data_IF_459576060575
#
_entry.id   IF_459576060575
#
_cell.length_a   1.000
_cell.length_b   1.000
_cell.length_c   1.000
_cell.angle_alpha   90.00
_cell.angle_beta   90.00
_cell.angle_gamma   90.00
#
_symmetry.space_group_name_H-M   'P 1'
#
loop_
_entity.id
_entity.type
_entity.pdbx_description
1 polymer ?
#
# COMPACT_ATOMS: atom_id res chain seq x y z
N UNK A 1 13.33 2.74 16.76
CA UNK A 1 12.56 3.47 15.46
C UNK A 1 11.32 3.33 14.77
N UNK A 2 10.70 3.77 13.86
CA UNK A 2 9.34 3.46 13.95
C UNK A 2 10.00 2.77 11.88
N UNK A 3 10.85 3.24 11.12
CA UNK A 3 11.16 2.84 10.44
C UNK A 3 12.85 1.61 10.33
N UNK A 4 12.78 0.90 10.03
CA UNK A 4 14.04 -0.29 9.98
C UNK A 4 14.85 -0.28 8.90
N UNK A 5 16.02 0.48 8.71
CA UNK A 5 16.79 1.08 8.24
C UNK A 5 17.67 -0.31 7.50
N UNK A 6 17.84 -1.39 8.20
CA UNK A 6 18.21 -2.95 7.84
C UNK A 6 17.94 -3.56 6.72
N UNK A 7 16.97 -2.84 6.87
CA UNK A 7 16.30 -3.75 5.24
C UNK A 7 15.95 -3.15 4.25
N UNK A 8 16.58 -1.86 3.72
CA UNK A 8 16.85 -1.12 2.84
C UNK A 8 17.75 -1.88 2.32
N UNK A 9 17.50 -2.25 0.92
CA UNK A 9 17.80 -3.19 -0.43
C UNK A 9 17.43 -4.80 -0.20
N UNK A 10 16.91 -5.16 0.92
CA UNK A 10 16.40 -6.39 1.07
C UNK A 10 15.21 -6.93 1.08
N UNK A 11 14.13 -5.80 1.16
CA UNK A 11 12.69 -6.32 1.02
C UNK A 11 12.44 -5.48 -0.25
N UNK A 12 11.60 -5.72 -1.25
CA UNK A 12 10.59 -5.14 -2.42
C UNK A 12 9.93 -3.66 -1.86
N UNK A 13 10.27 -3.01 -3.05
CA UNK A 13 9.34 -1.92 -2.85
C UNK A 13 7.88 -1.82 -2.12
N UNK A 14 7.31 -3.09 -2.83
CA UNK A 14 6.32 -3.34 -2.64
C UNK A 14 5.95 -4.16 -1.07
N UNK A 15 6.84 -4.44 -0.58
CA UNK A 15 7.18 -5.09 0.62
C UNK A 15 7.22 -4.07 1.51
N UNK A 16 8.15 -2.89 1.71
CA UNK A 16 8.34 -1.62 2.38
C UNK A 16 7.03 -0.84 2.30
N UNK A 17 6.16 -0.78 1.03
CA UNK A 17 5.08 -0.48 1.12
C UNK A 17 3.68 -0.80 2.45
N UNK A 18 4.03 -2.31 2.12
CA UNK A 18 2.92 -3.19 2.80
C UNK A 18 3.35 -2.83 4.23
N UNK A 19 4.81 -2.93 4.81
CA UNK A 19 5.06 -3.19 6.02
C UNK A 19 5.32 -1.35 7.13
N UNK A 20 5.40 -0.79 6.10
CA UNK A 20 5.46 0.78 6.42
C UNK A 20 4.37 1.93 6.35
N UNK A 21 3.22 1.64 5.23
CA UNK A 21 2.41 2.04 4.96
C UNK A 21 0.88 1.74 6.17
N UNK A 22 -0.20 2.64 5.53
CA UNK A 22 -1.40 1.90 6.16
C UNK A 22 -1.34 0.65 6.60
N UNK A 23 -1.19 -0.40 5.67
CA UNK A 23 -0.92 -2.04 6.22
C UNK A 23 -0.55 -2.41 7.36
N UNK A 24 0.20 -1.69 7.88
CA UNK A 24 0.27 -2.58 9.01
C UNK A 24 -0.32 -2.17 10.23
N UNK A 25 -0.15 -0.75 10.30
CA UNK A 25 -1.20 0.22 11.26
C UNK A 25 -2.26 0.05 11.24
N UNK A 26 -3.02 -0.07 10.19
CA UNK A 26 -4.24 0.25 10.53
C UNK A 26 -5.07 -1.04 11.22
N UNK A 27 -4.95 -2.39 11.43
CA UNK A 27 -5.54 -3.10 12.00
C UNK A 27 -5.04 -3.02 13.87
N UNK A 28 -4.09 -2.38 13.81
CA UNK A 28 -3.84 -2.03 14.94
C UNK A 28 -4.54 -0.22 15.82
N UNK A 29 -5.57 0.78 14.84
CA UNK A 29 -6.23 1.37 15.17
C UNK A 29 -7.40 1.14 15.22
N UNK A 30 -8.34 2.08 15.28
CA UNK A 30 -10.06 2.13 15.52
C UNK A 30 -10.59 2.59 14.07
N UNK A 31 -9.93 2.60 13.19
CA UNK A 31 -9.57 2.46 11.42
C UNK A 31 -10.58 1.04 11.00
N UNK A 32 -11.61 1.14 10.52
CA UNK A 32 -12.71 -0.08 9.70
C UNK A 32 -12.47 -0.23 8.49
N UNK A 33 -12.66 1.12 8.07
CA UNK A 33 -12.19 0.67 6.22
C UNK A 33 -11.17 1.69 6.13
N UNK A 34 -10.25 1.55 4.91
CA UNK A 34 -9.32 2.26 4.53
C UNK A 34 -8.70 1.76 3.15
N UNK A 35 -8.00 2.61 2.90
CA UNK A 35 -7.51 2.56 1.22
C UNK A 35 -6.54 3.44 1.09
N UNK A 36 -5.29 2.88 0.56
CA UNK A 36 -4.05 3.18 0.20
C UNK A 36 -3.50 3.16 -1.44
N UNK A 37 -3.44 4.30 -2.70
CA UNK A 37 -3.24 4.31 -3.72
C UNK A 37 -2.13 4.56 -3.74
N UNK A 38 -1.09 3.78 -4.56
CA UNK A 38 -0.23 3.90 -4.70
C UNK A 38 0.08 4.72 -6.11
N UNK A 39 0.71 5.86 -6.60
CA UNK A 39 0.98 6.36 -8.36
C UNK A 39 1.32 5.30 -9.06
N UNK A 40 1.18 4.76 -10.40
CA UNK A 40 1.87 4.86 -10.94
C UNK A 40 2.76 5.34 -12.11
N UNK A 41 3.93 4.99 -12.78
CA UNK A 41 4.68 5.52 -13.48
C UNK A 41 6.10 6.10 -12.46
N UNK A 42 6.60 7.71 -13.18
CA UNK A 42 7.94 7.55 -12.67
C UNK A 42 7.70 9.49 -12.44
N UNK A 43 7.65 9.65 -10.94
CA UNK A 43 7.33 10.79 -10.17
C UNK A 43 8.82 10.89 -9.14
N UNK A 44 9.08 11.63 -9.19
CA UNK A 44 10.37 12.71 -8.48
C UNK A 44 11.32 11.30 -7.94
N UNK A 45 11.93 10.82 -9.05
CA UNK A 45 12.94 9.22 -9.68
C UNK A 45 12.30 8.24 -8.88
N UNK A 46 11.21 8.24 -8.11
CA UNK A 46 10.34 6.70 -7.69
C UNK A 46 9.52 6.20 -8.61
N UNK A 47 9.58 4.85 -8.52
CA UNK A 47 9.17 4.47 -10.04
C UNK A 47 7.85 3.49 -9.02
N UNK A 48 6.58 3.77 -8.43
CA UNK A 48 5.70 3.20 -7.29
C UNK A 48 4.82 2.33 -8.24
N UNK A 49 4.46 1.41 -7.79
CA UNK A 49 4.09 0.22 -8.69
C UNK A 49 2.38 0.55 -9.08
N UNK A 50 1.96 1.65 -8.70
CA UNK A 50 0.27 1.55 -8.91
C UNK A 50 -0.28 0.00 -8.01
N UNK A 51 0.21 -0.17 -7.12
CA UNK A 51 -0.22 -0.94 -6.09
C UNK A 51 -1.16 -0.11 -5.05
N UNK A 52 -2.62 -1.09 -4.52
CA UNK A 52 -3.47 -0.75 -3.61
C UNK A 52 -3.37 -1.54 -2.72
N UNK A 53 -3.70 -0.89 -1.29
CA UNK A 53 -3.83 -0.95 0.16
C UNK A 53 -5.07 -1.36 0.07
N UNK A 54 -6.35 -2.10 0.38
CA UNK A 54 -7.83 -1.92 1.00
C UNK A 54 -7.93 -2.59 2.18
N UNK A 55 -8.41 -1.64 3.53
CA UNK A 55 -8.66 -2.43 4.79
C UNK A 55 -9.92 -2.37 4.52
N UNK A 56 -10.85 -3.81 5.32
CA UNK A 56 -11.89 -4.00 5.32
C UNK A 56 -12.72 -4.20 6.45
N UNK A 57 -13.18 -3.80 7.34
CA UNK A 57 -13.01 -4.36 9.04
C UNK A 57 -11.23 -4.21 9.50
N UNK A 58 -11.10 -5.79 9.69
CA UNK A 58 -10.16 -6.07 9.88
C UNK A 58 -9.18 -6.96 8.76
N UNK A 59 -9.51 -7.20 7.77
CA UNK A 59 -8.67 -8.03 6.75
C UNK A 59 -8.44 -6.56 5.79
N UNK A 60 -6.97 -7.39 5.43
CA UNK A 60 -6.20 -6.60 4.19
C UNK A 60 -6.06 -7.05 3.46
N UNK A 61 -6.82 -6.66 2.33
CA UNK A 61 -6.10 -7.11 1.12
C UNK A 61 -5.25 -6.58 -0.32
N UNK A 62 -4.27 -6.55 -0.79
CA UNK A 62 -3.81 -5.88 -1.44
C UNK A 62 -3.69 -6.86 -2.71
N UNK A 63 -3.99 -5.80 -3.77
CA UNK A 63 -3.74 -5.22 -4.99
C UNK A 63 -2.83 -5.74 -5.82
N UNK A 64 -2.56 -6.36 -6.94
CA UNK A 64 -1.43 -6.53 -7.56
C UNK A 64 -0.75 -5.16 -8.10
N UNK A 65 0.13 -5.28 -8.29
CA UNK A 65 0.90 -3.55 -9.30
C UNK A 65 0.45 -3.44 -10.62
N UNK A 66 -0.37 -1.93 -10.86
CA UNK A 66 -0.97 -1.53 -12.17
C UNK A 66 0.23 -0.06 -12.88
N UNK A 67 1.15 -1.32 -13.53
CA UNK A 67 2.62 -0.09 -13.74
C UNK A 67 1.99 -0.10 -15.36
N UNK A 68 1.22 -0.41 -15.71
CA UNK A 68 1.14 -0.22 -17.47
C UNK A 68 -0.31 0.50 -17.88
N UNK A 69 -1.63 0.41 -16.59
CA UNK A 69 -2.73 1.28 -17.56
C UNK A 69 -3.24 2.09 -16.17
N UNK A 70 -3.99 2.95 -16.27
CA UNK A 70 -4.63 3.76 -14.55
C UNK A 70 -5.29 2.63 -14.33
N UNK A 71 -5.83 3.03 -12.77
CA UNK A 71 -6.86 1.86 -12.64
C UNK A 71 -7.54 2.69 -11.76
N UNK A 72 -8.80 2.11 -11.74
CA UNK A 72 -10.08 2.34 -10.79
C UNK A 72 -10.47 1.57 -9.75
N UNK A 73 -10.26 1.76 -9.02
CA UNK A 73 -10.93 1.10 -7.73
C UNK A 73 -11.77 1.85 -6.79
N UNK A 74 -12.87 0.74 -6.85
CA UNK A 74 -13.80 1.26 -6.10
C UNK A 74 -14.25 0.63 -4.42
N UNK A 75 -14.38 1.38 -3.45
CA UNK A 75 -14.86 0.60 -2.23
C UNK A 75 -16.01 0.84 -2.10
N UNK A 76 -17.12 -0.37 -1.83
CA UNK A 76 -18.15 0.04 -1.59
C UNK A 76 -18.08 -0.36 -0.29
N UNK A 77 -19.02 0.33 0.93
CA UNK A 77 -18.97 -0.06 2.39
C UNK A 77 -20.74 0.30 3.07
N UNK A 78 -21.13 -0.96 3.69
CA UNK A 78 -21.97 -1.22 4.08
C UNK A 78 -22.49 0.07 4.62
#
# INVERSE_FOLDING_TARGET
ADVDTTLYKKITKGDAWIKYSMGRRAPQSSIHYGMNVFFTGRLWDLNPEGRVLVLNNDSLTVLSPAVKQGRVVNLYLP
#
